data_IF_803546234743
#
_entry.id   IF_803546234743
#
_cell.length_a   1.000
_cell.length_b   1.000
_cell.length_c   1.000
_cell.angle_alpha   90.00
_cell.angle_beta   90.00
_cell.angle_gamma   90.00
#
_symmetry.space_group_name_H-M   'P 1'
#
loop_
_entity.id
_entity.type
_entity.pdbx_description
1 polymer ?
#
# COMPACT_ATOMS: atom_id res chain seq x y z
N UNK A 1 7.61 -9.70 16.94
CA UNK A 1 6.17 -9.27 16.03
C UNK A 1 5.26 -9.93 16.59
N UNK A 2 4.38 -11.15 16.07
CA UNK A 2 3.27 -11.50 16.61
C UNK A 2 2.76 -11.49 18.04
N UNK A 3 3.63 -11.98 18.83
CA UNK A 3 3.74 -12.55 20.48
C UNK A 3 3.27 -11.28 21.06
N UNK A 4 3.49 -9.92 20.63
CA UNK A 4 3.61 -8.96 20.82
C UNK A 4 2.24 -8.00 20.74
N UNK A 5 1.71 -8.30 19.49
CA UNK A 5 0.35 -7.96 18.53
C UNK A 5 -0.35 -8.76 19.23
N UNK A 6 -0.55 -10.23 19.67
CA UNK A 6 -1.12 -11.02 20.37
C UNK A 6 -1.40 -10.17 21.76
N UNK A 7 -0.23 -9.96 22.65
CA UNK A 7 -0.46 -9.62 24.00
C UNK A 7 -0.98 -8.29 23.82
N UNK A 8 -0.73 -7.19 23.23
CA UNK A 8 -1.50 -6.15 23.29
C UNK A 8 -3.22 -5.89 23.09
N UNK A 9 -3.97 -6.97 21.92
CA UNK A 9 -5.18 -7.27 21.83
C UNK A 9 -5.28 -8.10 23.09
N UNK A 10 -5.07 -8.74 23.36
CA UNK A 10 -5.22 -9.45 24.74
C UNK A 10 -5.81 -8.46 26.31
N UNK A 11 -4.74 -7.74 26.45
CA UNK A 11 -4.49 -6.75 27.02
C UNK A 11 -5.59 -5.71 26.90
N UNK A 12 -5.92 -5.26 25.94
CA UNK A 12 -7.17 -4.69 25.19
C UNK A 12 -8.68 -5.45 25.35
N UNK A 13 -8.65 -6.75 25.35
CA UNK A 13 -9.90 -7.79 25.40
C UNK A 13 -10.01 -7.19 26.64
N UNK A 14 -8.70 -7.64 27.68
CA UNK A 14 -9.40 -7.72 29.21
C UNK A 14 -9.48 -6.47 29.75
N UNK A 15 -9.31 -5.51 29.44
CA UNK A 15 -9.33 -4.05 29.60
C UNK A 15 -10.83 -3.36 29.20
N UNK A 16 -11.11 -3.83 27.86
CA UNK A 16 -12.33 -3.73 27.78
C UNK A 16 -13.50 -4.43 28.45
N UNK A 17 -13.15 -5.94 28.85
CA UNK A 17 -14.21 -6.75 29.31
C UNK A 17 -14.55 -6.05 30.81
N UNK A 18 -13.02 -5.43 31.39
CA UNK A 18 -12.96 -4.56 32.51
C UNK A 18 -13.92 -2.75 32.63
N UNK A 19 -14.52 -2.65 31.57
CA UNK A 19 -15.14 -1.23 31.50
C UNK A 19 -13.79 -0.30 31.48
N UNK A 20 -12.86 -0.30 31.28
CA UNK A 20 -11.65 0.42 30.94
C UNK A 20 -11.54 0.68 32.97
N UNK A 21 -11.70 0.13 33.91
CA UNK A 21 -11.91 0.18 34.99
C UNK A 21 -10.27 -0.77 35.39
N UNK A 22 -9.17 -0.55 35.99
CA UNK A 22 -8.40 -1.18 36.73
C UNK A 22 -8.77 -1.80 38.33
N UNK A 23 -8.44 -2.61 38.62
CA UNK A 23 -9.02 -2.99 39.71
C UNK A 23 -8.54 -2.05 41.40
N UNK A 24 -8.64 -2.35 42.16
CA UNK A 24 -8.16 -1.12 43.59
C UNK A 24 -7.73 -2.03 44.67
N UNK A 25 -6.90 -1.90 45.74
CA UNK A 25 -6.72 -2.23 46.64
C UNK A 25 -8.21 -2.34 47.66
N UNK A 26 -8.08 -2.74 48.75
CA UNK A 26 -9.59 -2.76 49.60
C UNK A 26 -8.62 -2.84 50.42
N UNK A 27 -9.10 -1.56 51.86
CA UNK A 27 -7.83 -1.27 53.11
C UNK A 27 -9.12 -1.91 54.10
N UNK A 28 -9.00 -2.39 54.79
CA UNK A 28 -9.63 -3.50 55.82
C UNK A 28 -9.03 -2.63 57.68
N UNK A 29 -9.86 -1.93 58.05
CA UNK A 29 -9.44 -1.30 59.38
C UNK A 29 -9.10 -2.85 60.66
N UNK A 30 -9.81 -3.37 60.38
CA UNK A 30 -9.55 -5.16 61.44
C UNK A 30 -8.76 -6.16 60.42
N UNK A 31 -8.35 -7.46 61.65
CA UNK A 31 -8.50 -8.24 61.40
C UNK A 31 -9.37 -9.72 60.95
N UNK A 32 -9.77 -10.29 59.44
CA UNK A 32 -10.62 -10.96 59.58
C UNK A 32 -10.55 -12.44 60.70
N UNK A 33 -11.23 -12.88 61.55
CA UNK A 33 -11.26 -13.78 62.64
C UNK A 33 -10.59 -15.05 62.12
N UNK A 34 -11.42 -15.40 60.99
CA UNK A 34 -11.49 -16.92 60.04
C UNK A 34 -10.87 -16.59 58.88
N UNK A 35 -10.10 -17.73 58.09
CA UNK A 35 -9.61 -17.38 56.42
C UNK A 35 -11.05 -17.87 56.04
N UNK A 36 -11.74 -18.78 56.70
CA UNK A 36 -12.78 -18.68 55.67
C UNK A 36 -13.97 -17.67 55.18
N UNK A 37 -14.59 -16.61 56.42
CA UNK A 37 -14.74 -15.61 56.37
C UNK A 37 -14.18 -14.39 55.52
N UNK A 38 -12.98 -14.69 55.67
CA UNK A 38 -12.21 -13.69 54.61
C UNK A 38 -12.54 -14.20 53.18
N UNK A 39 -12.76 -15.23 52.64
CA UNK A 39 -12.27 -15.53 51.55
C UNK A 39 -14.15 -15.42 50.89
N UNK A 40 -14.97 -15.93 51.72
CA UNK A 40 -16.60 -15.29 51.57
C UNK A 40 -16.67 -14.21 51.06
N UNK A 41 -16.31 -12.98 51.98
CA UNK A 41 -15.86 -11.81 51.71
C UNK A 41 -15.55 -11.56 50.16
N UNK A 42 -14.32 -11.47 49.78
CA UNK A 42 -13.97 -11.53 48.64
C UNK A 42 -14.90 -12.26 47.75
N UNK A 43 -15.60 -13.37 48.11
CA UNK A 43 -16.13 -13.89 47.03
C UNK A 43 -17.28 -12.58 46.55
N UNK A 44 -18.08 -12.57 47.60
CA UNK A 44 -19.14 -11.58 47.46
C UNK A 44 -18.84 -10.40 46.92
N UNK A 45 -17.65 -9.98 47.26
CA UNK A 45 -17.17 -9.29 46.54
C UNK A 45 -16.88 -8.89 45.08
N UNK A 46 -16.45 -10.06 44.74
CA UNK A 46 -15.67 -10.28 43.18
C UNK A 46 -17.33 -10.81 42.59
N UNK A 47 -17.69 -11.17 43.13
CA UNK A 47 -19.78 -11.29 42.64
C UNK A 47 -20.17 -10.01 42.05
N UNK A 48 -20.49 -9.35 43.40
CA UNK A 48 -20.76 -7.96 43.03
C UNK A 48 -19.90 -7.10 41.83
N UNK A 49 -18.78 -7.39 41.68
CA UNK A 49 -18.09 -6.86 41.33
C UNK A 49 -17.81 -7.22 39.43
N UNK A 50 -18.61 -8.03 39.17
CA UNK A 50 -18.34 -8.65 38.23
C UNK A 50 -19.77 -8.79 37.47
N UNK A 51 -19.36 -8.99 35.80
CA UNK A 51 -20.38 -8.93 35.07
C UNK A 51 -21.20 -7.67 34.76
N UNK A 52 -22.70 -7.88 34.83
CA UNK A 52 -23.81 -7.13 34.92
C UNK A 52 -24.18 -6.61 36.20
N UNK A 53 -23.30 -6.74 37.37
CA UNK A 53 -23.65 -5.91 38.39
C UNK A 53 -22.11 -4.52 39.01
N UNK A 54 -21.45 -4.66 37.65
CA UNK A 54 -20.20 -3.78 38.15
C UNK A 54 -21.21 -2.27 38.08
N UNK A 55 -21.78 -1.68 37.43
CA UNK A 55 -22.35 -0.32 38.37
C UNK A 55 -23.36 -0.67 38.83
N UNK A 56 -23.86 -1.41 39.69
CA UNK A 56 -24.16 -1.15 41.15
C UNK A 56 -23.62 -1.21 42.07
N UNK A 57 -24.31 -0.13 43.03
CA UNK A 57 -23.77 -0.05 44.19
C UNK A 57 -23.43 -0.82 45.35
N UNK A 58 -22.63 -0.55 46.10
CA UNK A 58 -21.53 -1.78 46.73
C UNK A 58 -21.65 -0.90 48.05
N UNK A 59 -22.49 -2.20 49.22
CA UNK A 59 -22.44 -1.92 50.64
C UNK A 59 -20.89 -2.55 50.92
N UNK A 60 -19.60 -1.60 51.66
CA UNK A 60 -18.80 -1.70 52.10
C UNK A 60 -19.30 -2.04 53.67
N UNK A 61 -19.13 -3.07 53.93
CA UNK A 61 -19.38 -3.21 55.81
C UNK A 61 -17.99 -2.94 56.38
N UNK A 62 -18.28 -2.86 57.33
CA UNK A 62 -17.11 -3.03 58.43
C UNK A 62 -16.16 -1.92 58.46
N UNK A 63 -16.71 -0.63 57.83
CA UNK A 63 -15.46 0.51 57.58
C UNK A 63 -14.33 0.18 56.45
N UNK A 64 -14.39 -0.62 55.63
CA UNK A 64 -13.51 -1.20 54.44
C UNK A 64 -13.59 -0.02 53.22
N UNK A 65 -12.57 0.94 53.06
CA UNK A 65 -12.09 1.42 52.23
C UNK A 65 -12.21 1.19 50.91
N UNK A 66 -12.19 1.15 49.45
CA UNK A 66 -11.62 0.96 48.13
C UNK A 66 -11.45 2.32 47.35
N UNK A 67 -9.87 1.53 47.25
CA UNK A 67 -9.08 3.09 46.91
C UNK A 67 -8.80 2.41 45.29
N UNK A 68 -9.81 2.79 44.24
CA UNK A 68 -9.20 2.24 43.21
C UNK A 68 -8.16 2.88 42.20
N UNK A 69 -7.56 1.98 41.93
CA UNK A 69 -6.22 2.46 41.15
C UNK A 69 -6.87 3.18 39.93
N UNK A 70 -6.21 4.77 39.64
CA UNK A 70 -6.77 5.39 38.69
C UNK A 70 -5.55 4.89 37.45
N UNK A 71 -5.79 4.46 36.48
CA UNK A 71 -5.18 4.87 35.04
C UNK A 71 -5.69 5.56 34.45
N UNK A 72 -4.74 6.63 34.44
CA UNK A 72 -5.43 8.00 33.90
C UNK A 72 -5.35 8.18 32.28
N UNK A 73 -4.17 7.25 31.49
CA UNK A 73 -3.82 7.81 30.15
C UNK A 73 -4.07 6.70 29.09
N UNK A 74 -4.78 5.64 29.78
CA UNK A 74 -4.66 4.05 29.23
C UNK A 74 -5.03 4.30 27.42
N UNK A 75 -6.12 5.01 27.06
CA UNK A 75 -6.88 4.85 26.09
C UNK A 75 -6.69 5.28 24.29
N UNK A 76 -5.69 6.34 24.86
CA UNK A 76 -5.32 6.44 23.25
C UNK A 76 -4.18 5.75 23.49
N UNK A 77 -2.96 5.91 24.23
CA UNK A 77 -2.00 4.89 24.41
C UNK A 77 -1.84 3.66 23.85
N UNK A 78 -3.02 2.92 24.82
CA UNK A 78 -3.67 1.79 23.74
C UNK A 78 -4.23 1.39 22.55
N UNK A 79 -4.43 2.45 21.92
CA UNK A 79 -4.61 2.72 20.28
C UNK A 79 -3.73 3.06 19.49
N UNK A 80 -2.66 3.98 20.70
CA UNK A 80 -1.08 4.01 19.51
C UNK A 80 -0.33 2.42 19.55
N UNK A 81 -0.54 1.76 20.44
CA UNK A 81 0.12 0.92 20.74
C UNK A 81 -0.59 -0.86 19.40
N UNK A 82 -1.61 -0.20 19.51
CA UNK A 82 -2.22 -1.45 18.79
C UNK A 82 -2.08 -1.16 17.28
N UNK A 83 -2.47 0.23 16.46
CA UNK A 83 -1.68 0.75 15.81
C UNK A 83 -0.39 0.35 15.04
N UNK A 84 0.53 0.83 16.11
CA UNK A 84 1.77 -0.03 16.26
C UNK A 84 2.46 -0.90 15.98
N UNK A 85 1.69 -2.32 16.65
CA UNK A 85 1.50 -3.57 16.31
C UNK A 85 0.89 -4.06 15.00
N UNK A 86 -0.07 -3.69 14.72
CA UNK A 86 -0.57 -3.66 13.11
C UNK A 86 0.48 -3.42 12.05
N UNK A 87 0.91 -1.87 12.45
CA UNK A 87 2.37 -1.57 11.50
C UNK A 87 2.88 -2.35 11.23
N UNK A 88 3.28 -3.13 12.53
CA UNK A 88 5.09 -3.79 13.14
C UNK A 88 4.86 -4.96 11.98
N UNK A 89 3.25 -5.63 12.09
CA UNK A 89 2.99 -6.88 11.28
C UNK A 89 2.47 -6.88 10.19
N UNK A 90 2.18 -5.79 9.71
CA UNK A 90 2.52 -5.65 8.11
C UNK A 90 3.82 -5.19 7.86
N UNK A 91 4.32 -4.60 8.33
CA UNK A 91 5.63 -4.43 7.63
C UNK A 91 6.53 -5.23 7.23
N UNK A 92 6.49 -6.83 8.06
CA UNK A 92 6.98 -7.84 7.90
C UNK A 92 7.14 -8.69 6.61
N UNK A 93 5.99 -8.15 5.57
CA UNK A 93 5.45 -9.05 4.37
C UNK A 93 5.36 -8.07 3.35
N UNK A 94 5.83 -6.37 3.80
CA UNK A 94 5.73 -5.55 3.39
C UNK A 94 4.71 -5.30 2.35
N UNK A 95 3.41 -5.23 3.24
CA UNK A 95 1.94 -5.47 2.94
C UNK A 95 1.92 -3.91 3.44
N UNK A 96 1.78 -2.88 2.46
CA UNK A 96 1.27 -1.56 2.45
C UNK A 96 -0.31 -1.30 3.05
N UNK A 97 -0.14 -0.53 4.38
CA UNK A 97 -0.95 0.32 5.00
C UNK A 97 -2.39 0.47 4.46
N UNK A 98 -2.56 1.38 3.42
CA UNK A 98 -3.61 1.60 2.82
C UNK A 98 -4.80 0.45 2.42
N UNK A 99 -4.02 -0.50 1.67
CA UNK A 99 -4.61 -1.83 1.51
C UNK A 99 -5.42 -2.64 2.67
N UNK A 100 -4.63 -2.02 3.83
CA UNK A 100 -4.96 -3.30 4.89
C UNK A 100 -6.11 -1.94 5.86
N UNK A 101 -6.40 -0.89 5.14
CA UNK A 101 -7.59 -0.17 5.75
C UNK A 101 -6.90 1.19 6.51
N UNK A 102 -5.64 0.58 7.25
CA UNK A 102 -5.30 1.10 8.44
C UNK A 102 -4.32 2.65 8.10
N UNK A 103 -4.91 3.26 7.48
CA UNK A 103 -4.20 4.35 6.66
C UNK A 103 -4.65 5.78 7.53
N UNK A 104 -4.02 6.76 8.52
CA UNK A 104 -4.87 7.21 9.10
C UNK A 104 -4.98 8.68 8.08
N UNK A 105 -4.10 8.80 7.58
CA UNK A 105 -4.45 10.03 5.99
C UNK A 105 -3.97 9.57 4.96
N UNK A 106 -4.85 9.34 4.37
CA UNK A 106 -4.90 9.59 2.49
C UNK A 106 -5.20 10.80 2.04
N UNK A 107 -4.43 11.29 1.01
CA UNK A 107 -4.86 11.60 -0.24
C UNK A 107 -4.78 11.53 -1.27
N UNK A 108 -5.96 11.54 -2.03
CA UNK A 108 -6.20 10.24 -3.34
C UNK A 108 -4.89 10.29 -4.32
N UNK A 109 -4.06 11.22 -4.46
CA UNK A 109 -2.67 10.99 -5.24
C UNK A 109 -1.61 10.69 -4.70
N UNK A 110 -1.81 10.31 -3.33
CA UNK A 110 -0.80 9.42 -2.91
C UNK A 110 -1.14 7.78 -2.87
N UNK A 111 -2.46 7.23 -2.71
CA UNK A 111 -2.67 5.84 -3.23
C UNK A 111 -2.69 5.20 -4.51
N UNK A 112 -2.54 6.29 -5.21
CA UNK A 112 -1.99 5.33 -6.68
C UNK A 112 -0.26 5.02 -6.61
N UNK A 113 0.43 6.47 -6.24
CA UNK A 113 1.77 5.75 -5.97
C UNK A 113 2.34 4.95 -4.67
N UNK A 114 1.22 4.44 -3.63
CA UNK A 114 1.19 3.39 -2.51
C UNK A 114 0.88 2.24 -3.69
N UNK A 115 -0.26 2.28 -4.30
CA UNK A 115 -0.38 1.04 -5.08
C UNK A 115 1.11 0.34 -5.60
N UNK A 116 1.59 1.37 -6.42
CA UNK A 116 2.61 0.82 -6.89
C UNK A 116 3.74 -0.18 -6.52
N UNK A 117 4.03 0.91 -4.95
CA UNK A 117 5.03 0.49 -4.01
C UNK A 117 4.26 -1.06 -3.40
N UNK A 118 3.37 -1.17 -3.54
CA UNK A 118 2.66 -2.39 -2.98
C UNK A 118 2.95 -4.02 -3.98
N UNK A 119 2.85 -3.27 -5.63
CA UNK A 119 3.68 -4.17 -6.48
C UNK A 119 4.93 -4.83 -6.17
N UNK A 120 5.63 -3.34 -6.32
CA UNK A 120 7.21 -3.34 -5.97
C UNK A 120 7.40 -4.42 -5.13
N UNK A 121 6.98 -3.82 -3.93
CA UNK A 121 7.54 -4.07 -2.59
C UNK A 121 6.98 -5.61 -2.05
N UNK A 122 5.58 -5.77 -2.49
CA UNK A 122 5.16 -7.54 -1.91
C UNK A 122 4.88 -8.35 -2.86
N UNK A 123 4.37 -7.65 -4.02
CA UNK A 123 4.06 -8.43 -5.18
C UNK A 123 4.75 -9.20 -5.90
N UNK A 124 5.76 -8.54 -6.81
CA UNK A 124 7.07 -8.96 -7.82
C UNK A 124 7.91 -10.11 -6.80
N UNK A 125 8.60 -9.94 -5.81
CA UNK A 125 9.26 -10.71 -5.45
C UNK A 125 8.23 -12.12 -4.72
N UNK A 126 7.35 -12.61 -4.77
CA UNK A 126 6.69 -13.36 -4.39
C UNK A 126 6.31 -14.18 -5.79
N UNK A 127 6.21 -13.25 -6.86
CA UNK A 127 6.11 -13.99 -8.24
C UNK A 127 7.04 -14.50 -8.43
N UNK A 128 8.35 -13.82 -8.61
CA UNK A 128 9.52 -13.87 -9.39
C UNK A 128 9.96 -15.29 -8.19
N UNK A 129 9.84 -15.44 -7.11
CA UNK A 129 10.23 -16.76 -6.42
C UNK A 129 9.24 -18.08 -6.96
N UNK A 130 7.87 -17.93 -7.11
CA UNK A 130 6.62 -18.17 -8.44
C UNK A 130 7.70 -18.82 -9.70
N UNK A 131 7.60 -17.95 -10.53
CA UNK A 131 8.16 -17.84 -11.65
C UNK A 131 9.64 -18.58 -11.97
N UNK A 132 10.46 -18.70 -10.89
CA UNK A 132 11.46 -19.10 -10.85
C UNK A 132 11.63 -20.85 -10.31
N UNK A 133 10.69 -21.22 -9.37
CA UNK A 133 10.06 -22.37 -9.18
C UNK A 133 9.38 -22.97 -10.32
N UNK A 134 8.21 -22.74 -10.83
CA UNK A 134 7.71 -22.94 -12.27
C UNK A 134 9.05 -23.52 -13.50
N UNK A 135 10.09 -22.28 -13.82
CA UNK A 135 10.91 -22.59 -14.71
C UNK A 135 11.46 -23.48 -14.43
N UNK A 136 12.19 -23.93 -12.96
CA UNK A 136 13.01 -25.29 -12.58
C UNK A 136 12.06 -26.54 -13.13
N UNK A 137 11.03 -26.45 -12.82
CA UNK A 137 10.36 -27.40 -12.20
C UNK A 137 9.07 -27.77 -13.85
N UNK A 138 8.73 -27.20 -14.39
CA UNK A 138 8.22 -27.16 -15.56
C UNK A 138 9.10 -27.73 -16.78
N UNK A 139 10.01 -26.69 -17.36
CA UNK A 139 10.15 -26.09 -17.90
C UNK A 139 12.05 -26.70 -18.16
N UNK A 140 11.61 -28.64 -18.35
CA UNK A 140 12.65 -29.27 -18.39
C UNK A 140 13.68 -29.04 -19.52
N UNK A 141 13.40 -28.86 -20.27
CA UNK A 141 13.73 -29.05 -21.77
C UNK A 141 14.49 -27.62 -22.72
N UNK A 142 14.26 -26.61 -21.58
CA UNK A 142 14.79 -25.16 -21.78
C UNK A 142 16.60 -24.85 -22.21
N UNK A 143 17.32 -26.09 -22.24
CA UNK A 143 18.73 -25.36 -22.27
C UNK A 143 19.34 -24.01 -22.81
N UNK A 144 18.18 -23.93 -24.01
CA UNK A 144 18.56 -22.83 -25.08
C UNK A 144 18.12 -21.35 -24.11
N UNK A 145 17.08 -21.48 -23.23
CA UNK A 145 16.47 -20.45 -22.55
C UNK A 145 15.16 -19.73 -23.95
N UNK A 146 14.64 -20.09 -24.56
CA UNK A 146 13.60 -19.79 -25.63
C UNK A 146 12.33 -19.44 -24.95
N UNK A 147 12.24 -20.38 -24.01
CA UNK A 147 10.64 -20.37 -23.24
C UNK A 147 11.02 -19.99 -22.13
N UNK A 148 10.48 -18.59 -21.29
CA UNK A 148 10.30 -18.19 -20.00
C UNK A 148 8.66 -17.99 -19.47
N UNK A 149 8.55 -18.47 -18.32
CA UNK A 149 7.43 -17.83 -17.38
C UNK A 149 7.56 -16.35 -16.69
N UNK A 150 6.35 -15.86 -17.22
CA UNK A 150 6.07 -14.14 -16.81
C UNK A 150 5.18 -13.97 -16.08
N UNK A 151 4.86 -13.26 -15.10
CA UNK A 151 3.55 -12.46 -14.23
C UNK A 151 3.46 -11.63 -14.97
N UNK A 152 2.05 -11.50 -16.21
CA UNK A 152 2.01 -10.12 -16.64
C UNK A 152 1.44 -9.19 -14.94
N UNK A 153 2.11 -7.88 -14.76
CA UNK A 153 1.83 -7.23 -13.71
C UNK A 153 1.23 -6.00 -14.23
N UNK A 154 1.26 -5.76 -15.79
CA UNK A 154 1.04 -4.79 -16.00
C UNK A 154 -0.50 -4.37 -15.73
N UNK A 155 -1.39 -5.68 -15.93
CA UNK A 155 -2.90 -5.60 -15.65
C UNK A 155 -3.23 -4.84 -14.21
N UNK A 156 -2.20 -4.75 -13.18
CA UNK A 156 -2.37 -3.95 -11.61
C UNK A 156 -2.58 -2.29 -12.04
N UNK A 157 -1.55 -1.95 -13.21
CA UNK A 157 -1.28 -0.55 -13.49
C UNK A 157 -2.28 -0.11 -14.41
N UNK A 158 -3.45 -1.08 -14.69
CA UNK A 158 -4.27 -0.16 -15.71
C UNK A 158 -4.90 0.53 -14.83
N UNK A 159 -5.31 1.13 -13.84
CA UNK A 159 -5.72 2.62 -13.32
C UNK A 159 -5.17 3.64 -13.49
N UNK A 160 -3.61 3.75 -13.97
CA UNK A 160 -2.79 4.64 -14.46
C UNK A 160 -2.56 4.45 -16.01
N UNK A 161 -3.51 3.90 -16.60
CA UNK A 161 -3.82 3.92 -18.31
C UNK A 161 -2.83 5.02 -19.36
N UNK A 162 -3.01 6.65 -18.52
CA UNK A 162 -2.45 8.00 -19.32
C UNK A 162 -0.91 7.57 -19.08
N UNK A 163 -0.08 7.30 -17.87
CA UNK A 163 1.42 7.61 -17.31
C UNK A 163 1.66 6.22 -18.48
N UNK A 164 1.03 5.04 -18.79
CA UNK A 164 1.63 4.06 -18.99
C UNK A 164 1.45 4.34 -20.42
N UNK A 165 0.73 4.51 -21.73
CA UNK A 165 0.83 5.22 -22.83
C UNK A 165 2.08 5.90 -22.68
N UNK A 166 1.89 7.45 -21.82
CA UNK A 166 2.97 7.96 -21.88
C UNK A 166 4.17 7.82 -21.63
N UNK A 167 4.43 6.37 -21.03
CA UNK A 167 5.91 5.60 -21.14
C UNK A 167 6.15 5.21 -22.73
N UNK A 168 5.00 4.79 -23.03
CA UNK A 168 5.41 4.16 -24.28
C UNK A 168 5.24 5.07 -25.62
N UNK A 169 5.40 6.26 -25.07
CA UNK A 169 5.40 7.44 -25.83
C UNK A 169 7.13 7.67 -26.13
N UNK A 170 7.33 7.87 -24.83
CA UNK A 170 8.60 8.30 -24.70
C UNK A 170 9.64 7.02 -25.18
N UNK A 171 9.56 5.65 -25.02
CA UNK A 171 10.01 4.40 -25.64
C UNK A 171 9.92 4.64 -27.14
N UNK A 172 8.80 4.74 -27.75
CA UNK A 172 8.68 4.96 -29.40
C UNK A 172 9.65 6.25 -29.40
N UNK A 173 9.68 7.26 -28.97
CA UNK A 173 10.38 8.42 -29.50
C UNK A 173 12.42 8.07 -29.17
N UNK A 174 12.42 7.85 -28.17
CA UNK A 174 13.92 6.83 -27.87
C UNK A 174 14.21 5.74 -28.50
N UNK A 175 13.50 5.64 -29.76
CA UNK A 175 14.00 4.52 -30.48
C UNK A 175 14.64 2.54 -29.93
N UNK A 176 14.05 2.72 -28.94
CA UNK A 176 14.16 1.50 -27.84
C UNK A 176 13.01 0.70 -28.03
N UNK A 177 11.89 1.14 -27.96
CA UNK A 177 10.73 -0.03 -28.51
C UNK A 177 9.95 0.53 -29.89
N UNK A 178 9.71 -0.93 -30.00
CA UNK A 178 9.00 -1.03 -31.60
C UNK A 178 7.23 -1.22 -31.29
N UNK A 179 6.33 -1.08 -32.42
CA UNK A 179 5.35 -1.08 -31.87
C UNK A 179 4.82 -2.46 -31.43
N UNK A 180 5.56 -3.63 -31.85
CA UNK A 180 5.25 -5.37 -31.69
C UNK A 180 5.57 -5.32 -30.07
N UNK A 181 6.63 -4.48 -29.66
CA UNK A 181 7.13 -4.75 -28.39
C UNK A 181 6.05 -4.25 -27.64
N UNK A 182 5.21 -3.04 -28.06
CA UNK A 182 4.59 -2.89 -27.04
C UNK A 182 3.19 -3.66 -27.08
N UNK A 183 2.90 -3.93 -28.32
CA UNK A 183 1.53 -5.07 -28.32
C UNK A 183 2.11 -6.69 -27.42
N UNK A 184 3.47 -7.38 -27.60
CA UNK A 184 3.97 -8.07 -26.66
C UNK A 184 3.74 -7.52 -24.98
N UNK A 185 3.61 -6.45 -24.70
CA UNK A 185 4.02 -6.34 -22.80
C UNK A 185 2.41 -5.87 -22.49
N UNK A 186 1.57 -5.54 -23.69
CA UNK A 186 0.06 -5.58 -23.58
C UNK A 186 -0.49 -7.15 -24.17
N UNK A 187 0.31 -7.93 -23.98
CA UNK A 187 -0.85 -9.09 -24.56
C UNK A 187 -1.41 -9.20 -25.17
N UNK A 188 -0.70 -8.66 -26.74
CA UNK A 188 -1.79 -8.48 -27.55
C UNK A 188 -1.49 -9.17 -29.24
N UNK A 189 -2.05 -9.53 -30.02
CA UNK A 189 -1.38 -10.04 -30.96
C UNK A 189 -0.41 -9.05 -31.73
N UNK A 190 0.77 -9.86 -32.29
CA UNK A 190 1.69 -8.53 -32.96
C UNK A 190 0.97 -8.13 -34.49
N UNK A 191 1.33 -7.12 -34.90
CA UNK A 191 1.45 -6.39 -36.08
C UNK A 191 1.78 -6.89 -37.20
N UNK A 192 1.05 -7.55 -38.05
CA UNK A 192 1.98 -8.33 -39.57
C UNK A 192 2.44 -6.99 -40.83
N UNK A 193 2.20 -6.01 -40.33
CA UNK A 193 3.01 -4.92 -41.36
C UNK A 193 4.05 -4.80 -41.35
N UNK A 194 5.06 -4.45 -42.37
CA UNK A 194 6.44 -4.29 -42.37
C UNK A 194 6.94 -3.28 -41.13
N UNK A 195 6.14 -2.25 -40.64
CA UNK A 195 6.38 -1.28 -39.40
C UNK A 195 6.02 -1.82 -38.12
N UNK A 196 5.68 -2.85 -37.70
CA UNK A 196 5.20 -3.62 -36.40
C UNK A 196 6.53 -3.68 -35.88
N UNK A 197 7.77 -4.08 -36.38
CA UNK A 197 8.96 -4.46 -35.67
C UNK A 197 10.30 -3.51 -35.97
N UNK A 198 9.75 -1.74 -36.60
CA UNK A 198 10.69 -0.85 -36.72
C UNK A 198 10.51 0.11 -35.41
N UNK A 199 11.82 0.22 -34.90
CA UNK A 199 12.52 1.20 -33.61
C UNK A 199 12.42 2.68 -33.78
N UNK A 200 11.78 2.74 -35.08
CA UNK A 200 11.98 4.17 -35.68
C UNK A 200 10.92 5.26 -34.78
N UNK A 201 11.11 6.50 -34.42
CA UNK A 201 10.51 7.67 -34.06
C UNK A 201 9.37 8.04 -35.22
N UNK A 202 8.48 8.02 -34.23
CA UNK A 202 7.06 8.53 -35.53
C UNK A 202 7.09 9.96 -35.19
N UNK A 203 7.29 10.83 -34.59
CA UNK A 203 7.58 12.18 -34.46
C UNK A 203 9.00 13.03 -35.30
N UNK A 204 9.68 12.30 -35.46
CA UNK A 204 10.64 12.34 -36.53
C UNK A 204 10.49 11.53 -37.89
N UNK A 205 9.56 12.59 -38.78
CA UNK A 205 9.70 12.42 -40.08
C UNK A 205 10.80 11.97 -40.77
N UNK A 206 11.43 11.16 -41.02
CA UNK A 206 12.34 10.16 -41.86
C UNK A 206 12.20 11.41 -43.18
N UNK A 207 12.93 12.71 -43.07
CA UNK A 207 13.13 13.55 -44.51
C UNK A 207 13.75 12.42 -45.47
N UNK A 208 13.11 11.72 -45.89
CA UNK A 208 13.85 10.60 -47.07
C UNK A 208 12.29 10.56 -48.26
N UNK A 209 11.85 11.74 -48.66
CA UNK A 209 11.30 11.82 -49.66
C UNK A 209 11.59 12.74 -50.57
N UNK A 210 12.81 12.21 -51.72
CA UNK A 210 12.75 13.04 -52.94
C UNK A 210 13.94 13.56 -53.38
N UNK A 211 15.18 12.51 -53.28
CA UNK A 211 16.11 12.60 -54.29
C UNK A 211 15.56 13.13 -55.42
N UNK A 212 15.11 14.09 -55.88
CA UNK A 212 14.77 14.22 -57.75
C UNK A 212 15.72 14.88 -57.93
N UNK A 213 15.96 14.55 -59.16
CA UNK A 213 17.47 15.17 -59.95
C UNK A 213 17.30 16.88 -59.70
N UNK A 214 18.57 17.61 -59.65
CA UNK A 214 19.04 18.95 -59.89
C UNK A 214 19.28 18.90 -61.31
N UNK A 215 18.19 19.41 -61.94
CA UNK A 215 18.30 19.98 -63.65
C UNK A 215 18.09 21.26 -62.98
N UNK A 216 19.62 22.05 -63.72
CA UNK A 216 19.82 23.51 -64.01
C UNK A 216 18.95 23.42 -65.45
N UNK A 217 17.88 24.67 -64.91
CA UNK A 217 17.80 25.84 -65.80
C UNK A 217 17.08 27.07 -65.49
N UNK A 218 18.05 28.20 -65.09
CA UNK A 218 17.45 29.58 -65.45
C UNK A 218 16.22 30.17 -65.17
N UNK A 219 15.51 31.16 -64.71
CA UNK A 219 14.95 32.36 -65.09
C UNK A 219 13.96 33.30 -64.15
N UNK A 220 14.27 34.23 -63.51
CA UNK A 220 12.80 35.15 -63.60
C UNK A 220 12.87 36.03 -62.08
N UNK A 221 13.02 36.76 -61.63
CA UNK A 221 11.96 37.47 -61.03
C UNK A 221 11.25 37.58 -60.35
N UNK A 222 10.54 38.13 -59.36
CA UNK A 222 9.55 38.45 -58.73
C UNK A 222 9.33 38.54 -57.15
N UNK A 223 9.68 40.46 -57.16
CA UNK A 223 9.80 40.89 -55.85
C UNK A 223 8.11 40.95 -55.00
N UNK A 224 8.21 40.83 -53.76
CA UNK A 224 7.22 41.34 -52.86
C UNK A 224 7.61 41.67 -51.59
N UNK A 225 7.26 42.58 -50.98
CA UNK A 225 7.92 43.29 -49.57
C UNK A 225 6.62 43.74 -48.95
N UNK A 226 6.57 43.72 -47.73
CA UNK A 226 5.66 43.95 -46.63
C UNK A 226 6.12 44.18 -45.62
N UNK A 227 6.31 45.47 -44.76
CA UNK A 227 6.63 45.90 -43.59
C UNK A 227 6.22 45.14 -42.16
N UNK A 228 7.02 45.12 -41.64
CA UNK A 228 6.65 45.43 -39.98
C UNK A 228 5.77 46.70 -39.54
N UNK A 229 5.42 46.59 -39.13
CA UNK A 229 5.18 47.67 -38.17
C UNK A 229 5.02 47.70 -36.66
N UNK A 230 6.22 47.77 -35.88
CA UNK A 230 6.31 47.93 -34.34
C UNK A 230 5.81 49.51 -33.87
N UNK A 231 4.44 49.25 -33.21
CA UNK A 231 3.82 50.30 -32.80
C UNK A 231 3.81 49.47 -30.74
N UNK A 232 4.49 49.59 -29.75
CA UNK A 232 4.28 49.37 -28.65
C UNK A 232 4.13 50.75 -27.63
N UNK A 233 3.32 51.57 -27.21
CA UNK A 233 3.42 52.50 -26.52
C UNK A 233 3.97 52.24 -25.48
N UNK A 234 4.19 53.61 -24.86
CA UNK A 234 4.90 53.68 -23.12
C UNK A 234 3.06 53.73 -22.03
#
# INVERSE_FOLDING_TARGET
VFARAIAVHEYGDIWFKNNGQSGGTLEHPGVFKDKADRNEFLENWRAAGTGMNRHKDRLLTHGVKYNPIKVTNSEAQLLETEDAADTAVFGLWSYPLHRASRLKRATNNNVEQQSLDFVVGCVAPLAIEIEQGVERDLLLDNENGDLFFEFNFFGLLRGDLLNRYRAYLIGRQGEWLSANDILRFENMSPRTDPGGNDYKNPLTKDSAGGAQGVDDKAGAGGSSSSPNEDSNND
#
